data_IF_122276323864
#
_entry.id   IF_122276323864
#
_cell.length_a   1.000
_cell.length_b   1.000
_cell.length_c   1.000
_cell.angle_alpha   90.00
_cell.angle_beta   90.00
_cell.angle_gamma   90.00
#
_symmetry.space_group_name_H-M   'P 1'
#
loop_
_entity.id
_entity.type
_entity.pdbx_description
1 polymer ?
#
# COMPACT_ATOMS: atom_id res chain seq x y z
N UNK A 1 -12.69 12.90 -12.65
CA UNK A 1 -11.83 12.15 -12.10
C UNK A 1 -11.87 11.58 -10.72
N UNK A 2 -10.74 11.06 -10.26
CA UNK A 2 -11.20 10.37 -8.58
C UNK A 2 -10.04 11.46 -8.18
N UNK A 3 -10.61 12.20 -7.06
CA UNK A 3 -10.11 13.06 -5.60
C UNK A 3 -9.39 12.49 -5.55
N UNK A 4 -7.75 12.98 -5.03
CA UNK A 4 -6.50 12.80 -4.22
C UNK A 4 -7.03 13.23 -2.79
N UNK A 5 -6.85 12.21 -2.04
CA UNK A 5 -6.75 12.67 -0.11
C UNK A 5 -5.35 12.83 0.44
N UNK A 6 -5.23 13.99 1.14
CA UNK A 6 -4.19 13.95 1.73
C UNK A 6 -3.86 14.45 3.02
N UNK A 7 -3.33 13.94 3.93
CA UNK A 7 -2.76 14.64 4.82
C UNK A 7 -1.68 15.72 5.33
N UNK A 8 -1.88 16.92 5.79
CA UNK A 8 -0.89 17.82 6.06
C UNK A 8 -1.41 18.87 7.52
N UNK A 9 -0.29 18.62 8.36
CA UNK A 9 -0.43 18.99 9.34
C UNK A 9 -1.53 19.11 10.25
N UNK A 10 -1.88 17.90 10.60
CA UNK A 10 -2.84 17.08 11.27
C UNK A 10 -4.02 17.28 10.84
N UNK A 11 -4.15 17.79 9.23
CA UNK A 11 -5.96 17.58 8.77
C UNK A 11 -5.75 16.56 7.81
N UNK A 12 -6.85 16.45 7.02
CA UNK A 12 -7.19 16.13 6.00
C UNK A 12 -7.67 16.97 4.85
N UNK A 13 -7.14 16.36 3.94
CA UNK A 13 -7.71 17.49 2.37
C UNK A 13 -8.11 16.98 1.14
N UNK A 14 -8.77 17.20 0.40
CA UNK A 14 -9.27 16.56 -0.89
C UNK A 14 -8.98 17.73 -2.42
N UNK A 15 -8.38 16.92 -2.84
CA UNK A 15 -7.59 17.89 -4.13
C UNK A 15 -8.53 17.31 -5.61
N UNK A 16 -8.31 18.42 -6.42
CA UNK A 16 -8.86 17.47 -7.97
C UNK A 16 -7.21 17.29 -8.59
N UNK A 17 -6.91 16.41 -9.36
CA UNK A 17 -5.81 16.00 -10.08
C UNK A 17 -5.37 16.47 -10.99
N UNK A 18 -6.22 17.78 -11.52
CA UNK A 18 -5.84 18.63 -12.30
C UNK A 18 -5.34 20.28 -11.46
N UNK A 19 -5.31 20.07 -10.64
CA UNK A 19 -4.50 21.06 -9.14
C UNK A 19 -5.39 22.08 -9.19
N UNK A 20 -5.63 22.46 -7.52
CA UNK A 20 -6.13 23.22 -7.03
C UNK A 20 -6.05 23.11 -5.96
N UNK A 21 -5.79 24.71 -4.87
CA UNK A 21 -5.75 24.30 -3.50
C UNK A 21 -6.69 23.45 -2.90
N UNK A 22 -6.15 22.40 -2.27
CA UNK A 22 -6.79 21.13 -1.78
C UNK A 22 -7.97 22.04 -0.22
N UNK A 23 -9.46 21.27 -0.56
CA UNK A 23 -10.28 21.58 0.38
C UNK A 23 -9.65 21.03 1.77
N UNK A 24 -9.91 21.38 3.01
CA UNK A 24 -9.77 20.45 3.94
C UNK A 24 -11.06 20.24 4.50
N UNK A 25 -10.94 19.00 5.26
CA UNK A 25 -12.25 18.07 5.22
C UNK A 25 -12.30 17.92 6.65
N UNK A 26 -11.04 17.87 7.64
CA UNK A 26 -10.72 17.65 9.56
C UNK A 26 -10.31 18.70 9.55
N UNK A 27 -10.54 18.82 11.19
CA UNK A 27 -9.52 19.35 12.28
C UNK A 27 -9.38 19.19 13.62
N UNK A 28 -9.02 18.03 13.01
CA UNK A 28 -8.70 16.87 14.54
C UNK A 28 -6.90 17.05 14.62
N UNK A 29 -6.72 16.99 15.67
CA UNK A 29 -5.45 17.48 16.41
C UNK A 29 -4.00 16.69 15.85
N UNK A 30 -4.10 15.83 15.11
CA UNK A 30 -3.18 15.49 14.15
C UNK A 30 -3.65 13.99 13.30
N UNK A 31 -4.91 14.37 12.35
CA UNK A 31 -5.48 13.62 11.39
C UNK A 31 -4.44 13.32 10.24
N UNK A 32 -4.51 11.58 10.18
CA UNK A 32 -3.46 11.71 8.68
C UNK A 32 -3.62 9.96 8.26
N UNK A 33 -2.77 9.50 6.84
CA UNK A 33 -3.26 8.27 6.95
C UNK A 33 -4.55 8.32 6.03
N UNK A 34 -4.82 9.13 5.31
CA UNK A 34 -6.06 8.74 4.54
C UNK A 34 -6.34 7.74 3.91
N UNK A 35 -7.42 7.19 3.92
CA UNK A 35 -7.92 5.98 2.81
C UNK A 35 -9.35 6.28 2.53
N UNK A 36 -9.45 6.56 1.35
CA UNK A 36 -10.85 7.16 0.71
C UNK A 36 -11.55 5.64 0.31
N UNK A 37 -12.35 5.98 -0.03
CA UNK A 37 -13.79 4.67 0.02
C UNK A 37 -13.85 4.44 -1.45
N UNK A 38 -13.64 3.38 -2.49
CA UNK A 38 -13.77 3.30 -3.76
C UNK A 38 -14.68 4.02 -4.51
N UNK A 39 -15.88 4.27 -3.94
CA UNK A 39 -17.00 5.53 -4.31
C UNK A 39 -16.78 6.89 -4.08
N UNK A 40 -15.68 6.97 -2.99
CA UNK A 40 -14.82 8.60 -2.99
C UNK A 40 -16.22 9.42 -1.90
N UNK A 41 -17.20 8.65 -1.53
CA UNK A 41 -18.32 8.61 -0.43
C UNK A 41 -18.15 9.05 0.74
N UNK A 42 -16.84 8.55 1.48
CA UNK A 42 -16.49 8.25 2.88
C UNK A 42 -14.75 8.23 2.78
N UNK A 43 -14.40 8.58 3.82
CA UNK A 43 -12.45 8.70 4.21
C UNK A 43 -12.84 7.76 5.25
N UNK A 44 -11.94 6.99 5.60
CA UNK A 44 -11.06 6.39 6.72
C UNK A 44 -10.40 7.12 6.57
N UNK A 45 -9.57 7.13 8.21
CA UNK A 45 -8.51 7.96 8.34
C UNK A 45 -7.68 7.64 10.00
N UNK A 46 -6.47 7.66 10.16
CA UNK A 46 -6.17 8.12 11.56
C UNK A 46 -6.28 9.06 12.62
N UNK A 47 -6.72 9.14 13.30
CA UNK A 47 -6.92 9.87 14.04
C UNK A 47 -5.87 9.73 15.52
N UNK A 48 -4.90 10.90 15.51
CA UNK A 48 -4.04 10.70 16.51
C UNK A 48 -4.32 11.53 17.65
N UNK A 49 -4.14 11.83 18.60
CA UNK A 49 -3.97 12.97 19.81
C UNK A 49 -3.01 13.37 19.83
N UNK A 50 -1.94 13.25 19.25
CA UNK A 50 -0.50 14.16 19.23
C UNK A 50 0.68 14.10 17.61
N UNK A 51 0.76 15.17 17.29
CA UNK A 51 1.93 14.44 15.85
C UNK A 51 2.71 13.88 16.33
N UNK A 52 3.56 13.43 17.51
CA UNK A 52 4.17 12.55 17.79
C UNK A 52 3.40 11.15 17.76
N UNK A 53 2.72 10.94 18.06
CA UNK A 53 2.15 9.54 18.33
C UNK A 53 2.38 8.53 16.83
N UNK A 54 2.94 7.17 17.19
CA UNK A 54 2.60 6.45 16.14
C UNK A 54 1.87 6.41 15.29
N UNK A 55 0.75 5.88 15.78
CA UNK A 55 -0.90 5.69 15.42
C UNK A 55 -1.85 6.34 16.38
N UNK A 56 -3.36 5.72 15.81
CA UNK A 56 -4.31 6.34 16.61
C UNK A 56 -5.43 5.19 16.32
N UNK A 57 -6.56 6.13 16.28
CA UNK A 57 -8.07 5.52 16.82
C UNK A 57 -7.88 5.50 14.84
N UNK A 58 -9.27 4.71 14.30
CA UNK A 58 -9.80 4.58 12.87
C UNK A 58 -11.18 5.21 13.09
N UNK A 59 -10.82 6.38 12.30
CA UNK A 59 -11.94 6.86 11.86
C UNK A 59 -12.48 7.24 10.90
N UNK A 60 -13.86 7.62 10.49
CA UNK A 60 -14.56 7.55 9.44
C UNK A 60 -15.34 8.85 9.16
N UNK A 61 -15.39 9.42 7.97
CA UNK A 61 -16.07 10.96 7.34
C UNK A 61 -16.81 10.70 6.39
N UNK A 62 -18.04 10.67 6.39
CA UNK A 62 -18.77 10.73 5.19
C UNK A 62 -18.63 12.05 4.41
N UNK A 63 -18.66 12.09 3.29
CA UNK A 63 -18.35 12.84 2.01
C UNK A 63 -19.44 13.24 1.18
N UNK A 64 -20.43 14.28 1.17
CA UNK A 64 -21.15 14.75 -0.25
C UNK A 64 -20.16 15.79 -1.00
N UNK A 65 -20.12 15.28 -2.04
CA UNK A 65 -19.12 16.05 -3.04
C UNK A 65 -18.15 16.53 -2.64
N UNK A 66 -17.05 16.34 -2.18
CA UNK A 66 -15.61 16.33 -1.45
C UNK A 66 -15.91 16.98 -0.56
N UNK A 67 -16.89 17.39 0.30
CA UNK A 67 -17.40 18.29 1.49
C UNK A 67 -17.73 16.96 2.73
N UNK A 68 -17.42 17.02 3.66
CA UNK A 68 -18.11 16.63 4.94
C UNK A 68 -19.53 16.86 5.19
N UNK A 69 -20.05 15.54 4.86
CA UNK A 69 -21.64 15.61 5.20
C UNK A 69 -22.64 15.42 6.50
N UNK A 70 -21.00 15.45 7.15
CA UNK A 70 -21.71 14.85 8.19
C UNK A 70 -20.47 14.96 10.36
N UNK A 71 -20.47 14.53 10.50
CA UNK A 71 -19.58 14.66 11.96
C UNK A 71 -18.63 13.09 12.00
N UNK A 72 -17.32 13.34 11.56
CA UNK A 72 -16.59 12.25 11.51
C UNK A 72 -17.06 11.43 13.29
N UNK A 73 -16.66 10.26 12.81
CA UNK A 73 -16.99 8.94 13.82
C UNK A 73 -15.98 7.80 13.72
N UNK A 74 -15.38 7.42 14.89
CA UNK A 74 -14.98 6.62 15.90
C UNK A 74 -15.37 5.23 15.07
N UNK A 75 -15.06 4.44 13.82
CA UNK A 75 -15.33 3.00 13.30
C UNK A 75 -15.00 1.77 14.02
N UNK A 76 -13.88 1.63 14.79
CA UNK A 76 -13.70 0.65 15.60
C UNK A 76 -13.53 0.74 16.53
N UNK A 77 -14.31 0.01 17.86
CA UNK A 77 -14.07 0.40 19.51
C UNK A 77 -12.53 -0.51 19.45
N UNK A 78 -11.58 0.09 20.08
CA UNK A 78 -10.42 -0.12 20.52
C UNK A 78 -10.64 -1.77 21.79
N UNK A 79 -11.48 -1.31 22.22
CA UNK A 79 -11.51 -2.46 23.14
C UNK A 79 -12.20 -3.71 22.26
N UNK A 80 -12.73 -3.69 21.76
CA UNK A 80 -13.20 -5.15 20.64
C UNK A 80 -11.93 -5.46 19.78
N UNK A 81 -10.64 -5.14 20.31
CA UNK A 81 -9.83 -5.23 19.44
C UNK A 81 -8.64 -5.81 19.92
N UNK A 82 -7.85 -7.09 19.20
CA UNK A 82 -7.03 -8.13 20.54
C UNK A 82 -6.11 -6.99 21.06
N UNK A 83 -5.76 -7.40 22.51
CA UNK A 83 -4.96 -6.68 22.91
C UNK A 83 -3.40 -6.87 22.32
N UNK A 84 -2.85 -5.81 22.24
CA UNK A 84 -0.83 -6.03 21.65
C UNK A 84 -0.25 -6.77 23.03
N UNK A 85 0.81 -7.73 22.38
CA UNK A 85 1.62 -8.34 23.45
C UNK A 85 1.86 -7.10 23.98
N UNK A 86 2.49 -7.39 25.21
CA UNK A 86 2.67 -6.67 26.67
C UNK A 86 1.82 -4.82 26.14
N UNK A 87 1.00 -4.69 25.90
CA UNK A 87 0.41 -3.53 25.92
C UNK A 87 -1.06 -3.51 25.78
N UNK A 88 -1.66 -2.26 26.54
CA UNK A 88 -3.29 -2.38 27.22
C UNK A 88 -3.84 -1.83 25.70
N UNK A 89 -3.26 -1.48 24.66
CA UNK A 89 -3.94 -0.50 23.92
C UNK A 89 -3.41 -0.72 22.65
N UNK A 90 -3.54 -1.12 21.05
CA UNK A 90 -2.41 -0.84 20.20
C UNK A 90 -2.87 0.62 19.47
N UNK A 91 -2.06 0.73 18.91
CA UNK A 91 -2.34 1.71 17.76
C UNK A 91 -3.00 1.27 16.50
N UNK A 92 -3.67 1.75 15.66
CA UNK A 92 -4.30 1.73 14.30
C UNK A 92 -3.14 2.52 13.21
N UNK A 93 -2.81 1.89 12.64
CA UNK A 93 -1.82 2.49 11.50
C UNK A 93 -2.08 1.87 9.91
N UNK A 94 -1.86 2.51 8.62
CA UNK A 94 -2.03 1.84 7.47
C UNK A 94 -3.71 1.76 6.83
N UNK A 95 -4.65 2.33 6.83
CA UNK A 95 -6.26 1.51 7.02
C UNK A 95 -5.64 1.60 5.34
N UNK A 96 -6.91 0.52 4.40
CA UNK A 96 -6.96 0.76 3.38
C UNK A 96 -8.47 -0.01 3.20
N UNK A 97 -9.05 0.42 2.14
CA UNK A 97 -10.37 -0.22 1.62
C UNK A 97 -10.47 -0.99 0.94
N UNK A 98 -11.17 -2.01 0.72
CA UNK A 98 -11.16 -2.90 -0.13
C UNK A 98 -12.02 -2.45 -1.33
N UNK A 99 -11.67 -3.13 -2.59
CA UNK A 99 -12.05 -2.37 -4.19
C UNK A 99 -13.42 -2.52 -4.22
N UNK A 100 -14.07 -2.89 -2.94
CA UNK A 100 -15.60 -3.58 -2.60
C UNK A 100 -16.63 -2.46 -2.05
N UNK A 101 -15.33 -1.59 -1.54
CA UNK A 101 -15.79 -0.95 -0.31
C UNK A 101 -16.84 -1.56 0.64
N UNK A 102 -16.85 -2.79 1.15
CA UNK A 102 -17.69 -3.28 2.30
C UNK A 102 -17.00 -3.52 3.12
N UNK A 103 -15.33 -3.76 3.47
CA UNK A 103 -14.50 -3.75 4.17
C UNK A 103 -13.02 -2.56 3.78
N UNK A 104 -12.33 -2.58 5.96
CA UNK A 104 -11.12 -2.08 5.60
C UNK A 104 -10.32 -2.75 5.84
N UNK A 105 -8.91 -2.54 5.70
CA UNK A 105 -8.06 -3.49 6.20
C UNK A 105 -6.90 -2.80 7.06
N UNK A 106 -6.82 -2.45 8.09
CA UNK A 106 -5.26 -1.80 9.19
C UNK A 106 -4.57 -2.79 9.48
N UNK A 107 -3.27 -2.19 10.16
CA UNK A 107 -2.66 -2.79 11.13
C UNK A 107 -3.11 -1.93 12.66
N UNK A 108 -2.82 -2.87 13.78
CA UNK A 108 -2.55 -2.65 15.07
C UNK A 108 -1.07 -2.96 15.52
N UNK A 109 -0.26 -1.99 15.64
CA UNK A 109 0.97 -2.11 16.53
C UNK A 109 1.02 -2.14 17.95
N UNK A 110 2.23 -1.88 18.79
CA UNK A 110 2.06 -1.59 19.85
C UNK A 110 2.71 -0.33 19.87
N UNK A 111 2.12 0.30 21.35
CA UNK A 111 2.06 2.00 21.58
C UNK A 111 3.50 2.51 21.39
N UNK A 112 4.57 1.32 21.57
CA UNK A 112 6.41 2.08 21.01
C UNK A 112 6.33 1.80 19.58
N UNK A 113 6.17 1.55 18.77
CA UNK A 113 6.29 1.47 17.23
C UNK A 113 7.52 0.44 17.01
N UNK A 114 7.45 -0.76 18.16
CA UNK A 114 8.34 -1.47 18.18
C UNK A 114 8.21 -2.71 17.00
N UNK A 115 9.25 -2.57 16.25
CA UNK A 115 9.20 -3.49 14.96
C UNK A 115 8.75 -4.79 14.82
N UNK A 116 8.29 -5.32 15.75
CA UNK A 116 7.61 -6.77 16.02
C UNK A 116 6.34 -7.27 14.93
N UNK A 117 6.29 -6.01 14.26
CA UNK A 117 5.24 -6.52 12.80
C UNK A 117 3.36 -5.85 13.87
N UNK A 118 2.86 -5.57 12.98
CA UNK A 118 1.37 -5.35 13.19
C UNK A 118 0.68 -6.61 13.35
N UNK A 119 -0.55 -6.12 14.30
CA UNK A 119 -1.61 -7.24 13.38
C UNK A 119 -2.46 -6.85 12.26
N UNK A 120 -2.53 -7.74 11.21
CA UNK A 120 -3.12 -7.30 10.16
C UNK A 120 -4.55 -7.64 10.56
N UNK A 121 -5.44 -6.92 10.87
CA UNK A 121 -7.04 -6.98 11.02
C UNK A 121 -8.36 -6.17 10.15
N UNK A 122 -9.35 -7.07 9.51
CA UNK A 122 -10.50 -6.65 8.45
C UNK A 122 -11.54 -6.22 9.42
N UNK A 123 -11.90 -5.25 9.14
CA UNK A 123 -13.78 -4.88 9.78
C UNK A 123 -14.32 -4.65 8.73
N UNK A 124 -15.46 -4.84 9.04
CA UNK A 124 -16.79 -4.28 8.05
C UNK A 124 -16.55 -2.60 8.35
N UNK A 125 -16.60 -2.18 6.93
CA UNK A 125 -16.78 -0.54 6.51
C UNK A 125 -17.89 -0.01 7.52
N UNK A 126 -19.09 -0.71 7.42
CA UNK A 126 -20.40 -0.21 8.13
C UNK A 126 -20.56 -0.33 9.38
N UNK A 127 -20.04 -0.88 10.26
CA UNK A 127 -20.06 -1.51 11.56
C UNK A 127 -18.77 -1.48 12.35
N UNK A 128 -17.54 -1.36 12.22
CA UNK A 128 -16.51 -1.78 12.34
C UNK A 128 -16.26 -3.03 12.88
N UNK A 129 -16.86 -3.79 12.82
CA UNK A 129 -17.04 -5.54 13.46
C UNK A 129 -15.83 -6.25 12.73
N UNK A 130 -15.12 -6.90 13.16
CA UNK A 130 -13.48 -7.50 13.00
C UNK A 130 -14.33 -8.83 12.22
N UNK A 131 -13.37 -8.86 11.13
CA UNK A 131 -14.14 -10.20 10.34
C UNK A 131 -12.86 -11.15 9.97
N UNK A 132 -11.64 -11.06 10.80
CA UNK A 132 -11.39 -11.92 10.13
C UNK A 132 -10.39 -12.24 11.78
N UNK A 133 -10.18 -13.80 11.88
CA UNK A 133 -8.79 -13.97 13.15
C UNK A 133 -7.99 -12.90 12.65
N UNK A 134 -7.47 -12.46 13.78
CA UNK A 134 -5.94 -11.15 13.70
C UNK A 134 -5.01 -11.71 13.07
N UNK A 135 -4.02 -11.67 11.86
CA UNK A 135 -2.82 -12.04 11.79
C UNK A 135 -1.91 -11.10 12.04
N UNK A 136 -0.76 -12.29 13.04
CA UNK A 136 0.42 -11.41 12.83
C UNK A 136 1.10 -11.24 11.51
N UNK A 137 1.19 -10.76 10.67
CA UNK A 137 2.44 -10.42 9.76
C UNK A 137 3.28 -9.78 10.71
N UNK A 138 4.49 -10.73 10.37
CA UNK A 138 5.69 -9.32 10.18
C UNK A 138 5.80 -8.52 10.10
N UNK A 139 4.78 -8.25 9.14
CA UNK A 139 5.22 -7.00 7.95
C UNK A 139 4.80 -5.87 8.57
N UNK A 140 5.31 -4.99 8.13
CA UNK A 140 5.14 -3.13 8.15
C UNK A 140 3.79 -3.06 7.68
N UNK A 141 4.29 -1.89 6.17
CA UNK A 141 2.73 -1.54 5.79
C UNK A 141 2.68 -2.57 4.33
N UNK A 142 3.56 -3.30 4.43
CA UNK A 142 3.05 -4.24 2.91
C UNK A 142 2.52 -5.02 2.61
N UNK A 143 1.07 -4.91 2.43
CA UNK A 143 -0.07 -5.68 2.35
C UNK A 143 -0.97 -5.28 0.78
N UNK A 144 -1.65 -6.22 0.28
CA UNK A 144 -2.51 -5.09 -0.66
C UNK A 144 -3.97 -6.18 -0.63
N UNK A 145 -4.65 -5.43 -0.96
CA UNK A 145 -6.23 -5.91 -1.60
C UNK A 145 -6.25 -6.62 -2.71
N UNK A 146 -6.75 -8.05 -3.34
CA UNK A 146 -7.16 -7.93 -4.12
C UNK A 146 -7.92 -7.50 -5.16
N UNK A 147 -8.28 -7.28 -6.16
CA UNK A 147 -9.53 -6.91 -6.98
C UNK A 147 -10.97 -7.07 -6.71
N UNK A 148 -10.73 -8.56 -6.04
CA UNK A 148 -12.07 -9.36 -5.82
C UNK A 148 -12.69 -8.59 -4.56
N UNK A 149 -11.43 -7.88 -3.71
CA UNK A 149 -12.41 -7.04 -2.14
C UNK A 149 -12.24 -8.36 -0.91
N UNK A 150 -12.17 -9.47 -1.00
CA UNK A 150 -12.31 -10.00 -0.44
C UNK A 150 -11.00 -11.17 -0.20
N UNK A 151 -9.65 -10.92 -0.94
CA UNK A 151 -8.39 -12.06 -0.64
C UNK A 151 -7.53 -10.58 -0.12
N UNK A 152 -6.50 -10.51 0.93
CA UNK A 152 -5.55 -9.59 1.00
C UNK A 152 -4.13 -10.49 0.67
N UNK A 153 -2.83 -10.09 0.31
CA UNK A 153 -1.50 -10.48 0.00
C UNK A 153 -0.62 -9.63 1.05
N UNK A 154 0.46 -10.32 1.93
CA UNK A 154 1.73 -9.73 2.19
C UNK A 154 2.60 -10.26 2.07
N UNK A 155 3.91 -9.38 2.34
CA UNK A 155 5.51 -10.13 2.90
C UNK A 155 5.91 -9.54 4.18
N UNK A 156 6.17 -10.60 4.52
CA UNK A 156 6.57 -10.64 6.02
C UNK A 156 7.46 -9.83 6.26
N UNK A 157 7.77 -9.36 7.37
CA UNK A 157 9.03 -8.12 7.75
C UNK A 157 10.87 -8.53 7.49
N UNK A 158 11.06 -7.85 7.04
CA UNK A 158 12.66 -7.91 6.21
C UNK A 158 13.47 -8.41 7.92
N UNK A 159 13.94 -9.31 7.50
CA UNK A 159 15.30 -9.87 8.38
C UNK A 159 16.53 -9.80 7.40
N UNK A 160 17.44 -8.81 8.22
CA UNK A 160 18.85 -9.29 7.53
C UNK A 160 19.05 -10.80 7.33
N UNK A 161 18.82 -11.00 8.38
CA UNK A 161 19.17 -12.88 8.78
C UNK A 161 18.52 -14.21 8.49
N UNK A 162 17.26 -13.70 7.84
CA UNK A 162 16.53 -15.01 7.38
C UNK A 162 15.87 -14.70 6.15
N UNK A 163 15.43 -15.82 5.65
CA UNK A 163 14.37 -15.51 4.26
C UNK A 163 12.94 -15.22 4.99
N UNK A 164 11.96 -14.44 3.75
CA UNK A 164 10.55 -14.11 4.27
C UNK A 164 9.85 -14.37 3.35
N UNK A 165 8.45 -14.77 3.67
CA UNK A 165 7.47 -15.37 2.47
C UNK A 165 5.93 -14.55 2.40
N UNK A 166 6.02 -14.40 1.08
CA UNK A 166 5.07 -13.62 0.65
C UNK A 166 3.56 -14.46 1.11
N UNK A 167 2.49 -13.92 2.01
CA UNK A 167 1.39 -14.59 2.48
C UNK A 167 0.54 -14.16 1.39
N UNK A 168 -0.83 -14.88 1.61
CA UNK A 168 -2.24 -14.56 1.24
C UNK A 168 -3.27 -14.71 2.00
N UNK A 169 -4.23 -14.61 2.26
CA UNK A 169 -5.34 -15.28 2.88
C UNK A 169 -7.04 -14.55 1.85
N UNK A 170 -7.78 -15.25 2.44
CA UNK A 170 -9.45 -15.16 2.18
C UNK A 170 -9.76 -14.30 3.49
N UNK A 171 -10.49 -13.20 3.45
CA UNK A 171 -11.10 -12.89 4.48
C UNK A 171 -12.19 -13.90 5.29
N UNK A 172 -11.79 -13.93 6.33
CA UNK A 172 -12.29 -14.63 7.70
C UNK A 172 -11.40 -16.37 7.27
N UNK A 173 -10.24 -16.79 6.54
CA UNK A 173 -9.75 -18.00 6.36
C UNK A 173 -8.58 -17.58 6.88
N UNK A 174 -7.69 -18.86 7.34
CA UNK A 174 -6.21 -18.85 7.62
C UNK A 174 -5.46 -18.63 6.09
N UNK A 175 -4.61 -17.65 6.58
CA UNK A 175 -3.23 -17.54 5.76
C UNK A 175 -2.41 -18.54 5.40
N UNK A 176 -1.85 -18.59 4.00
CA UNK A 176 -1.34 -19.26 3.69
C UNK A 176 0.33 -18.48 2.78
N UNK A 177 1.22 -19.49 2.62
CA UNK A 177 2.41 -18.76 1.70
C UNK A 177 2.32 -18.97 0.57
N UNK A 178 2.08 -18.11 -0.24
CA UNK A 178 2.56 -18.38 -1.81
C UNK A 178 3.38 -18.14 -2.65
N UNK A 179 4.50 -17.62 -1.89
CA UNK A 179 5.66 -17.64 -2.13
C UNK A 179 6.85 -17.86 -1.03
N UNK A 180 8.03 -19.10 -1.01
CA UNK A 180 8.57 -19.04 0.48
C UNK A 180 10.20 -18.47 0.45
N UNK A 181 10.64 -18.26 1.68
CA UNK A 181 12.51 -17.91 0.88
C UNK A 181 12.79 -17.33 0.22
N UNK A 182 11.89 -15.87 0.24
CA UNK A 182 11.97 -14.78 -0.37
C UNK A 182 13.14 -13.99 0.31
N UNK A 183 13.62 -12.70 -0.21
CA UNK A 183 13.49 -10.98 0.33
C UNK A 183 12.52 -10.20 -0.64
N UNK A 184 11.19 -9.86 0.22
CA UNK A 184 10.08 -9.71 -0.95
C UNK A 184 9.83 -8.42 0.01
N UNK A 185 10.19 -7.36 -0.79
CA UNK A 185 9.55 -6.43 0.21
C UNK A 185 8.36 -5.29 -0.27
N UNK A 186 7.69 -5.29 -1.36
CA UNK A 186 6.51 -4.62 -1.96
C UNK A 186 5.79 -5.89 -2.53
N UNK A 187 4.36 -5.97 -2.31
CA UNK A 187 3.37 -6.71 -2.83
C UNK A 187 2.35 -6.26 -3.35
N UNK A 188 1.49 -6.23 -4.50
CA UNK A 188 0.71 -6.02 -5.32
C UNK A 188 -0.53 -7.35 -5.99
N UNK A 189 -1.80 -6.89 -6.20
CA UNK A 189 -2.22 -7.71 -6.86
C UNK A 189 -2.12 -7.34 -8.55
N UNK A 190 -1.92 -8.38 -9.37
CA UNK A 190 -2.32 -8.34 -10.66
C UNK A 190 -3.61 -7.81 -10.91
N UNK A 191 -4.05 -6.59 -12.05
CA UNK A 191 -5.15 -6.57 -12.37
C UNK A 191 -6.48 -7.74 -12.38
N UNK A 192 -5.83 -8.67 -13.26
CA UNK A 192 -6.96 -9.61 -12.99
C UNK A 192 -6.76 -10.69 -11.85
N UNK A 193 -6.42 -10.24 -10.66
CA UNK A 193 -6.95 -10.58 -9.46
C UNK A 193 -6.10 -12.11 -9.48
N UNK A 194 -5.38 -12.57 -10.41
CA UNK A 194 -4.73 -14.26 -10.81
C UNK A 194 -3.68 -14.39 -10.38
N UNK A 195 -2.53 -13.52 -9.79
CA UNK A 195 -1.53 -13.34 -9.39
C UNK A 195 -1.38 -12.13 -8.65
N UNK A 196 -0.23 -12.41 -7.69
CA UNK A 196 0.07 -11.82 -6.12
C UNK A 196 1.75 -11.52 -7.05
N UNK A 197 1.96 -10.26 -7.42
CA UNK A 197 3.12 -9.25 -7.69
C UNK A 197 4.14 -9.54 -6.80
N UNK A 198 5.83 -9.44 -6.80
CA UNK A 198 6.82 -8.73 -5.09
C UNK A 198 7.40 -8.56 -6.12
N UNK A 199 8.22 -7.25 -5.05
CA UNK A 199 9.47 -6.69 -5.16
C UNK A 199 10.37 -7.84 -4.44
N UNK A 200 11.46 -8.35 -4.73
CA UNK A 200 12.38 -9.24 -4.33
C UNK A 200 13.93 -8.27 -4.22
N UNK A 201 14.33 -8.02 -3.21
CA UNK A 201 15.88 -8.00 -2.77
C UNK A 201 16.94 -8.58 -3.24
N UNK A 202 18.13 -7.99 -3.84
CA UNK A 202 19.49 -8.91 -4.42
C UNK A 202 19.94 -9.80 -3.03
N UNK A 203 19.32 -10.61 -3.06
CA UNK A 203 20.04 -11.07 -1.95
C UNK A 203 21.89 -12.01 -2.49
N UNK A 204 22.32 -11.88 -3.69
CA UNK A 204 23.01 -12.66 -4.52
C UNK A 204 24.59 -12.46 -3.87
N UNK A 205 24.37 -11.00 -3.39
CA UNK A 205 26.02 -10.90 -2.38
C UNK A 205 26.79 -11.48 -1.12
N UNK A 206 27.58 -11.30 -1.27
CA UNK A 206 28.59 -12.45 -0.05
C UNK A 206 28.17 -12.09 1.02
N UNK A 207 27.13 -11.47 1.55
CA UNK A 207 26.93 -10.80 3.04
C UNK A 207 25.69 -12.04 3.39
N UNK A 208 24.67 -12.31 2.32
CA UNK A 208 23.77 -13.10 2.06
C UNK A 208 23.87 -15.09 1.93
N UNK A 209 25.41 -15.21 1.93
CA UNK A 209 25.73 -16.56 2.09
C UNK A 209 25.50 -17.86 1.96
N UNK A 210 25.43 -17.30 3.43
CA UNK A 210 24.75 -18.68 4.65
C UNK A 210 23.40 -18.37 4.95
N UNK A 211 22.58 -17.78 4.12
CA UNK A 211 21.03 -17.33 4.34
C UNK A 211 20.45 -18.08 3.47
N UNK A 212 19.11 -19.08 3.43
CA UNK A 212 18.83 -20.39 2.33
C UNK A 212 17.54 -19.60 1.64
N UNK A 213 17.85 -18.60 1.34
CA UNK A 213 17.10 -17.68 0.29
C UNK A 213 16.79 -18.71 -0.74
N UNK A 214 15.64 -18.93 -0.98
CA UNK A 214 15.36 -19.97 -2.04
C UNK A 214 15.09 -19.19 -3.79
N UNK A 215 14.76 -17.89 -3.56
CA UNK A 215 15.37 -16.59 -4.24
C UNK A 215 16.13 -15.27 -4.37
N UNK A 216 16.71 -15.46 -4.50
CA UNK A 216 18.17 -14.89 -4.32
C UNK A 216 18.47 -13.32 -5.26
N UNK A 217 17.92 -13.59 -6.71
CA UNK A 217 18.01 -12.43 -7.70
C UNK A 217 17.47 -10.90 -7.42
N UNK A 218 17.29 -9.96 -7.41
CA UNK A 218 16.90 -8.64 -7.45
C UNK A 218 16.27 -8.80 -8.44
N UNK A 219 14.91 -8.40 -8.53
CA UNK A 219 14.02 -7.85 -9.27
C UNK A 219 12.14 -8.05 -8.88
N UNK A 220 11.47 -8.03 -9.58
CA UNK A 220 9.88 -8.44 -9.72
C UNK A 220 9.44 -9.75 -10.37
N UNK A 221 8.81 -10.58 -9.27
CA UNK A 221 8.08 -11.81 -9.57
C UNK A 221 7.03 -11.61 -9.46
N UNK A 222 5.90 -12.65 -9.75
CA UNK A 222 4.70 -13.10 -9.74
C UNK A 222 4.59 -14.36 -9.02
N UNK A 223 3.33 -15.13 -8.30
CA UNK A 223 3.14 -16.10 -7.75
C UNK A 223 1.86 -16.14 -8.13
N UNK A 224 1.19 -17.42 -8.05
CA UNK A 224 -0.35 -18.07 -8.83
C UNK A 224 -1.19 -17.47 -7.07
N UNK A 225 -2.11 -16.30 -7.05
CA UNK A 225 -3.10 -16.23 -6.23
C UNK A 225 -3.99 -17.36 -5.51
N UNK A 226 -4.33 -17.26 -4.47
CA UNK A 226 -5.16 -18.49 -4.15
C UNK A 226 -6.42 -18.27 -4.92
N UNK A 227 -7.09 -20.07 -5.25
CA UNK A 227 -8.41 -19.81 -5.96
C UNK A 227 -8.57 -19.31 -7.41
N UNK A 228 -7.02 -19.28 -7.67
CA UNK A 228 -6.81 -18.86 -9.11
C UNK A 228 -6.81 -20.45 -10.21
N UNK A 229 -7.54 -20.16 -11.41
CA UNK A 229 -7.74 -21.70 -12.28
C UNK A 229 -6.70 -22.08 -12.93
N UNK A 230 -5.28 -21.52 -12.70
CA UNK A 230 -3.88 -22.10 -13.20
C UNK A 230 -3.88 -23.04 -13.01
N UNK A 231 -2.90 -24.04 -14.21
CA UNK A 231 -2.34 -25.39 -13.80
C UNK A 231 -0.82 -25.01 -13.18
N UNK A 232 -0.75 -23.97 -13.02
CA UNK A 232 0.71 -23.75 -11.90
C UNK A 232 0.72 -24.33 -11.08
N UNK A 233 1.45 -24.78 -10.76
CA UNK A 233 2.53 -25.81 -9.21
C UNK A 233 2.24 -24.75 -8.51
N UNK A 234 1.93 -25.09 -7.47
CA UNK A 234 1.82 -24.07 -6.50
C UNK A 234 3.02 -23.81 -5.72
N UNK A 235 3.72 -22.64 -5.79
CA UNK A 235 5.12 -22.68 -4.40
C UNK A 235 6.67 -21.96 -5.32
N UNK A 236 6.03 -21.86 -6.80
CA UNK A 236 7.44 -20.99 -7.07
C UNK A 236 7.20 -19.93 -7.80
N UNK A 237 7.97 -19.07 -7.45
CA UNK A 237 7.71 -17.46 -7.96
C UNK A 237 8.25 -17.77 -9.56
N UNK A 238 7.81 -16.67 -10.37
CA UNK A 238 8.07 -16.02 -11.51
C UNK A 238 8.65 -14.92 -11.93
N UNK A 239 9.94 -15.19 -12.30
CA UNK A 239 10.52 -13.77 -12.83
C UNK A 239 9.78 -13.25 -14.18
N UNK A 240 9.37 -11.43 -13.36
CA UNK A 240 8.78 -10.94 -14.29
C UNK A 240 9.99 -9.91 -14.92
N UNK A 241 10.59 -9.45 -14.12
CA UNK A 241 12.14 -8.51 -14.53
C UNK A 241 12.92 -8.57 -13.67
N UNK A 242 14.06 -8.92 -13.75
CA UNK A 242 15.21 -8.96 -12.84
C UNK A 242 16.65 -8.20 -13.48
N UNK A 243 16.94 -7.89 -12.49
CA UNK A 243 18.32 -6.80 -12.96
C UNK A 243 19.00 -6.80 -11.63
N UNK A 244 20.39 -6.87 -11.59
CA UNK A 244 21.33 -7.05 -10.29
C UNK A 244 21.34 -6.02 -9.80
N UNK A 245 21.85 -6.11 -8.52
CA UNK A 245 22.68 -4.43 -7.93
C UNK A 245 21.65 -3.31 -8.05
N UNK A 246 20.55 -3.61 -7.61
CA UNK A 246 18.85 -2.79 -7.63
C UNK A 246 17.75 -3.06 -6.99
N UNK A 247 17.80 -2.23 -6.07
CA UNK A 247 16.23 -2.11 -5.16
C UNK A 247 15.36 -1.63 -5.44
N UNK A 248 14.06 -2.26 -5.80
CA UNK A 248 12.58 -2.64 -6.51
C UNK A 248 12.00 -2.55 -5.19
N UNK A 249 10.73 -1.22 -5.10
CA UNK A 249 10.02 -0.79 -4.25
C UNK A 249 8.35 -0.57 -5.07
N UNK A 250 7.74 -0.28 -4.60
CA UNK A 250 6.50 0.34 -4.67
C UNK A 250 5.55 0.24 -5.62
N UNK A 251 5.63 -1.39 -5.83
CA UNK A 251 4.89 -1.72 -7.11
C UNK A 251 3.57 -1.41 -6.72
N UNK A 252 2.63 -1.23 -8.18
CA UNK A 252 1.67 -1.44 -8.61
C UNK A 252 1.29 -1.89 -10.04
N UNK A 253 0.49 -2.54 -10.11
CA UNK A 253 0.11 -3.18 -11.47
C UNK A 253 -1.20 -1.99 -12.20
N UNK A 254 -0.95 -1.92 -13.02
CA UNK A 254 -1.88 -0.74 -13.73
C UNK A 254 -3.37 -1.32 -14.67
N UNK A 255 -4.17 -0.53 -15.01
CA UNK A 255 -5.34 -1.33 -15.62
C UNK A 255 -4.94 -1.30 -17.32
N UNK A 256 -3.72 -0.59 -17.56
CA UNK A 256 -3.06 -0.17 -19.13
C UNK A 256 -2.51 -2.23 -19.06
N UNK A 257 -2.27 -2.84 -17.74
CA UNK A 257 -1.49 -3.92 -17.84
C UNK A 257 -0.41 -4.13 -17.72
N UNK A 258 0.74 -2.48 -17.92
CA UNK A 258 2.05 -2.21 -17.18
C UNK A 258 2.26 -2.62 -16.05
N UNK A 259 3.71 -2.79 -15.35
CA UNK A 259 3.82 -2.20 -13.99
C UNK A 259 4.53 -1.22 -13.48
N UNK A 260 4.33 -0.73 -12.90
CA UNK A 260 5.05 0.56 -11.83
C UNK A 260 5.49 0.26 -10.67
N UNK A 261 6.42 0.46 -10.51
CA UNK A 261 7.39 0.52 -9.33
C UNK A 261 8.67 1.72 -9.28
N UNK A 262 9.51 1.50 -8.13
CA UNK A 262 10.31 2.46 -7.72
C UNK A 262 11.74 1.56 -7.43
N UNK A 263 12.82 2.21 -7.97
CA UNK A 263 14.44 1.56 -8.30
C UNK A 263 15.27 2.30 -7.91
N UNK A 264 16.04 1.78 -6.70
CA UNK A 264 17.22 2.65 -6.50
C UNK A 264 18.30 1.73 -6.41
N UNK A 265 19.56 2.50 -7.30
CA UNK A 265 20.69 1.83 -7.64
C UNK A 265 21.72 1.55 -6.78
N UNK A 266 22.04 0.80 -6.68
CA UNK A 266 23.49 0.83 -5.70
C UNK A 266 24.53 1.86 -5.89
N UNK A 267 24.73 2.81 -5.14
CA UNK A 267 25.74 3.93 -5.36
C UNK A 267 25.18 5.03 -5.54
N UNK A 268 23.60 5.46 -6.09
CA UNK A 268 22.95 6.46 -6.07
C UNK A 268 22.62 6.66 -4.95
N UNK A 269 22.58 8.17 -4.16
CA UNK A 269 22.25 8.57 -3.02
C UNK A 269 20.85 7.87 -2.90
N UNK A 270 20.92 7.63 -1.20
CA UNK A 270 19.83 6.91 -0.55
C UNK A 270 18.55 7.84 -0.21
N UNK A 271 18.65 9.47 -0.71
CA UNK A 271 17.54 10.14 -0.97
C UNK A 271 16.47 10.33 -2.13
N UNK A 272 16.70 9.90 -3.19
CA UNK A 272 15.55 9.33 -4.25
C UNK A 272 15.65 8.28 -4.46
N UNK A 273 14.73 8.01 -5.40
CA UNK A 273 14.10 6.96 -6.17
C UNK A 273 13.97 7.24 -7.61
N UNK A 274 13.98 6.59 -8.36
CA UNK A 274 13.45 6.75 -9.91
C UNK A 274 12.05 5.52 -10.02
N UNK A 275 10.97 6.50 -10.29
CA UNK A 275 9.79 5.66 -10.65
C UNK A 275 9.88 5.64 -12.36
N UNK A 276 10.03 4.27 -12.82
CA UNK A 276 9.66 3.36 -13.75
C UNK A 276 8.39 2.46 -14.03
N UNK A 277 7.89 2.50 -15.49
CA UNK A 277 7.27 1.52 -15.94
C UNK A 277 7.61 0.81 -16.89
N UNK A 278 7.08 -0.21 -16.67
CA UNK A 278 6.95 -1.95 -17.60
C UNK A 278 6.30 -2.75 -18.43
N UNK A 279 6.26 -2.69 -19.30
CA UNK A 279 5.88 -3.19 -20.27
C UNK A 279 6.04 -4.99 -20.34
N UNK A 280 5.50 -5.40 -19.77
CA UNK A 280 5.30 -7.15 -19.47
C UNK A 280 5.57 -7.79 -20.91
N UNK A 281 5.22 -7.42 -21.62
CA UNK A 281 5.40 -7.85 -23.17
C UNK A 281 6.33 -8.35 -23.92
N UNK A 282 7.70 -7.27 -23.07
CA UNK A 282 8.79 -6.97 -23.76
C UNK A 282 9.57 -6.41 -23.62
N UNK A 283 9.54 -4.93 -23.28
CA UNK A 283 9.89 -4.02 -23.14
C UNK A 283 11.14 -4.01 -21.98
N UNK A 284 11.92 -2.78 -22.06
CA UNK A 284 12.71 -2.40 -20.73
C UNK A 284 12.01 -1.70 -20.14
N UNK A 285 12.50 -1.11 -18.69
CA UNK A 285 11.81 -0.24 -17.79
C UNK A 285 11.92 0.97 -18.68
N UNK A 286 10.94 2.23 -18.74
CA UNK A 286 10.94 3.70 -18.84
C UNK A 286 11.30 4.48 -17.52
N UNK A 287 12.22 5.13 -16.96
CA UNK A 287 11.92 6.07 -15.94
C UNK A 287 11.35 7.09 -16.46
N UNK A 288 9.80 7.22 -15.46
CA UNK A 288 8.85 8.50 -15.69
C UNK A 288 9.08 9.88 -14.71
N UNK A 289 10.18 9.84 -13.65
CA UNK A 289 10.48 10.54 -12.95
C UNK A 289 11.76 10.24 -11.92
N UNK A 290 12.68 10.74 -11.98
CA UNK A 290 13.85 10.71 -11.49
C UNK A 290 13.79 11.05 -10.47
N UNK A 291 13.15 12.36 -9.37
CA UNK A 291 13.23 12.63 -8.15
C UNK A 291 12.36 12.78 -7.50
N UNK A 292 12.39 11.19 -7.19
CA UNK A 292 10.91 10.36 -6.21
C UNK A 292 11.74 10.53 -4.59
N UNK A 293 11.36 10.88 -3.95
CA UNK A 293 11.68 10.96 -2.05
C UNK A 293 11.76 9.77 -1.94
N UNK A 294 13.07 9.02 -1.58
CA UNK A 294 13.00 7.53 -0.79
C UNK A 294 12.56 7.78 0.98
N UNK A 295 12.29 8.33 1.56
CA UNK A 295 12.35 8.86 3.05
C UNK A 295 10.96 8.83 3.42
N UNK A 296 10.38 8.65 2.38
CA UNK A 296 8.77 9.17 2.49
C UNK A 296 7.62 8.42 2.24
N UNK A 297 6.29 8.40 1.99
CA UNK A 297 5.45 7.49 1.53
C UNK A 297 5.73 7.46 0.15
N UNK A 298 6.08 6.15 -0.80
CA UNK A 298 6.16 6.18 -1.61
C UNK A 298 4.90 6.31 -2.59
N UNK A 299 5.04 6.34 -3.89
CA UNK A 299 4.12 6.49 -4.87
C UNK A 299 2.91 6.04 -4.95
N UNK A 300 1.58 6.69 -5.49
CA UNK A 300 0.34 5.96 -5.14
C UNK A 300 -0.36 6.40 -6.58
N UNK A 301 -0.76 5.13 -7.42
CA UNK A 301 -1.79 4.95 -8.43
C UNK A 301 -2.66 5.18 -8.15
N UNK A 302 -3.71 6.00 -9.23
CA UNK A 302 -5.16 6.30 -9.01
C UNK A 302 -5.33 5.84 -10.44
N UNK A 303 -6.87 5.65 -10.85
CA UNK A 303 -7.49 5.17 -12.10
C UNK A 303 -6.46 6.25 -12.80
N UNK A 304 -7.18 5.49 -13.99
CA UNK A 304 -5.99 6.64 -15.28
C UNK A 304 -5.05 6.52 -15.44
N UNK A 305 -4.01 6.05 -15.17
CA UNK A 305 -2.32 5.87 -14.99
C UNK A 305 -2.27 7.60 -14.36
N UNK A 306 -2.85 7.85 -13.09
CA UNK A 306 -1.98 9.18 -12.94
C UNK A 306 -1.71 8.54 -11.54
N UNK A 307 -0.30 9.42 -11.25
CA UNK A 307 0.10 8.99 -9.76
C UNK A 307 0.74 10.21 -9.15
N UNK A 308 0.79 10.00 -7.73
CA UNK A 308 0.76 11.15 -6.93
C UNK A 308 1.81 10.42 -6.04
N UNK A 309 2.80 11.06 -6.01
CA UNK A 309 4.24 11.12 -5.44
C UNK A 309 4.61 12.59 -4.43
N UNK A 310 5.87 12.33 -3.54
CA UNK A 310 6.60 13.41 -3.43
C UNK A 310 7.60 13.10 -3.95
N UNK A 311 8.53 14.84 -3.83
CA UNK A 311 9.67 14.70 -4.62
C UNK A 311 10.82 15.37 -3.75
N UNK A 312 11.96 14.77 -4.07
CA UNK A 312 13.23 14.48 -3.09
C UNK A 312 13.50 16.03 -3.22
N UNK A 313 12.93 17.21 -4.17
CA UNK A 313 13.48 18.89 -4.10
C UNK A 313 13.25 19.12 -2.23
N UNK A 314 13.87 20.48 -2.06
CA UNK A 314 13.30 20.79 -0.68
C UNK A 314 12.09 21.12 -0.84
N UNK A 315 11.66 20.87 0.91
CA UNK A 315 10.17 20.95 0.78
C UNK A 315 9.14 19.53 0.23
N UNK A 316 9.60 18.96 -0.23
CA UNK A 316 9.01 17.69 -0.81
C UNK A 316 7.26 17.93 -1.22
N UNK A 317 7.42 18.76 -2.16
CA UNK A 317 6.31 18.59 -3.22
C UNK A 317 5.18 17.76 -3.23
N UNK A 318 4.21 17.15 -3.16
CA UNK A 318 3.24 16.33 -3.81
C UNK A 318 2.98 17.10 -4.82
N UNK A 319 3.25 16.03 -5.54
CA UNK A 319 3.09 16.05 -6.86
C UNK A 319 2.11 15.28 -7.73
N UNK A 320 1.36 15.53 -9.04
CA UNK A 320 0.88 14.57 -9.60
C UNK A 320 1.37 14.31 -10.76
N UNK A 321 1.13 13.52 -11.31
CA UNK A 321 1.36 12.80 -13.22
C UNK A 321 0.84 12.40 -13.50
N UNK A 322 -0.19 12.54 -14.82
CA UNK A 322 -1.20 11.74 -15.60
C UNK A 322 -0.04 11.41 -16.60
N UNK A 323 -0.50 10.38 -16.88
CA UNK A 323 0.38 9.59 -18.34
C UNK A 323 0.30 9.69 -19.57
N UNK A 324 -1.06 9.60 -18.99
CA UNK A 324 -2.09 9.85 -20.50
C UNK A 324 -2.02 11.08 -21.06
N UNK A 325 -2.13 12.45 -20.73
CA UNK A 325 -1.85 13.62 -20.69
C UNK A 325 -1.01 14.40 -20.78
N UNK A 326 0.16 13.57 -20.13
CA UNK A 326 1.70 13.50 -20.34
C UNK A 326 1.89 14.85 -19.31
N UNK A 327 1.09 15.75 -18.56
CA UNK A 327 1.16 16.50 -17.42
C UNK A 327 1.53 16.66 -16.20
N UNK A 328 2.14 17.20 -15.41
CA UNK A 328 2.54 17.39 -14.14
C UNK A 328 2.17 18.47 -13.69
N UNK A 329 1.65 18.09 -12.05
CA UNK A 329 1.09 19.36 -11.11
C UNK A 329 1.35 19.16 -10.01
N UNK A 330 2.03 20.31 -9.32
CA UNK A 330 2.47 20.36 -7.90
C UNK A 330 0.93 20.84 -7.34
N UNK A 331 0.43 19.81 -5.83
CA UNK A 331 -0.70 20.27 -5.36
C UNK A 331 0.03 20.92 -4.35
N UNK A 332 0.57 20.64 -3.16
CA UNK A 332 1.18 21.05 -1.82
C UNK A 332 2.03 20.73 -1.53
N UNK A 333 2.77 21.25 -0.46
CA UNK A 333 4.13 20.93 0.21
C UNK A 333 3.91 20.96 1.75
N UNK A 334 4.93 20.20 2.77
CA UNK A 334 4.70 19.52 3.94
C UNK A 334 3.53 18.51 4.02
N UNK A 335 3.32 18.05 2.70
CA UNK A 335 2.14 16.39 3.12
C UNK A 335 2.74 15.33 3.39
N UNK A 336 2.30 15.00 4.88
CA UNK A 336 2.91 13.70 5.55
C UNK A 336 2.05 12.26 4.68
N UNK A 337 1.06 12.10 4.17
CA UNK A 337 0.41 11.12 3.60
C UNK A 337 -0.61 11.45 2.52
N UNK A 338 -0.95 10.09 1.60
CA UNK A 338 -1.95 10.95 0.70
C UNK A 338 -2.28 9.23 0.30
N UNK A 339 -3.60 9.40 -0.68
CA UNK A 339 -3.80 8.29 -1.34
C UNK A 339 -4.83 8.44 -1.93
N UNK A 340 -5.37 7.79 -2.97
CA UNK A 340 -6.30 7.73 -3.97
C UNK A 340 -7.50 6.73 -3.33
N UNK A 341 -8.48 6.66 -3.96
CA UNK A 341 -9.56 5.48 -3.82
C UNK A 341 -9.32 4.58 -4.93
N UNK A 342 -9.54 3.16 -4.39
CA UNK A 342 -9.10 1.41 -4.96
C UNK A 342 -9.80 1.93 -5.88
N UNK A 343 -9.63 1.52 -7.38
CA UNK A 343 -10.34 1.32 -8.03
C UNK A 343 -11.36 0.17 -7.92
N UNK A 344 -12.59 0.31 -7.91
CA UNK A 344 -13.60 -0.60 -7.57
C UNK A 344 -13.32 -1.84 -8.38
N UNK A 345 -14.12 -2.79 -8.17
CA UNK A 345 -13.83 -3.93 -8.36
C UNK A 345 -14.95 -4.19 -9.89
N UNK A 346 -14.80 -4.76 -10.77
CA UNK A 346 -15.27 -5.12 -12.21
C UNK A 346 -16.52 -5.87 -11.85
N UNK A 347 -17.62 -5.77 -11.61
CA UNK A 347 -18.43 -6.42 -11.63
C UNK A 347 -18.41 -7.55 -13.15
N UNK A 348 -17.97 -8.26 -12.55
CA UNK A 348 -17.68 -9.90 -13.56
C UNK A 348 -19.38 -10.09 -13.59
N UNK A 349 -20.01 -9.78 -15.08
CA UNK A 349 -20.80 -9.84 -15.10
C UNK A 349 -20.72 -11.47 -15.64
N UNK A 350 -21.20 -12.31 -14.46
CA UNK A 350 -21.50 -14.00 -14.96
C UNK A 350 -22.05 -14.14 -16.34
N UNK A 351 -21.72 -14.91 -17.29
CA UNK A 351 -22.55 -15.65 -18.36
C UNK A 351 -22.58 -17.03 -17.94
#
# INVERSE_FOLDING_TARGET
>A
MPALFYAKAGSLYVSDPAGTPGRKLTDGPADTQPAPSPDGTRVAYVHKNSASDYGGELWVLDLAEDAPAGAPHRLVDPAALPPPPGHRLGQIVNPRWSPTGKQIAFLQNDSNGTMAGGLLIVAAADTGSVLSPPQRPAAADQYAWAPDGNHIAWANARSDVSPIDVNALEVGAASAPVAMDTNAYSVAYGSDGRSILFTNGDASGPNFTEIPFALRDGGIYSAAAPGGTGTDPAGAPRTVFARAGSYYSDLAALSSGELAFTETRSGEGESSKNLQLLDVSGGAPQTIAANVAAEVQGPRWGAGDVVAYLESSPGKPLVITDLDKRTRQQIDTGVDAFAWPPQAATATSGG
#
